data_IF_236412449086
#
_entry.id   IF_236412449086
#
_cell.length_a   1.000
_cell.length_b   1.000
_cell.length_c   1.000
_cell.angle_alpha   90.00
_cell.angle_beta   90.00
_cell.angle_gamma   90.00
#
_symmetry.space_group_name_H-M   'P 1'
#
loop_
_entity.id
_entity.type
_entity.pdbx_description
1 polymer ?
#
# COMPACT_ATOMS: atom_id res chain seq x y z
N UNK A 1 9.94 -7.18 4.57
CA UNK A 1 8.88 -7.77 3.39
C UNK A 1 9.78 -9.03 2.85
N UNK A 2 9.29 -10.42 3.23
CA UNK A 2 9.81 -11.74 2.84
C UNK A 2 7.94 -12.16 2.55
N UNK A 3 7.26 -11.83 1.42
CA UNK A 3 7.49 -12.93 0.43
C UNK A 3 8.01 -14.09 0.64
N UNK A 4 7.27 -15.45 0.89
CA UNK A 4 8.44 -16.69 -0.01
C UNK A 4 9.16 -16.18 -1.08
N UNK A 5 10.57 -15.91 -1.22
CA UNK A 5 10.93 -15.43 -1.74
C UNK A 5 10.69 -15.89 -3.48
N UNK A 6 10.07 -15.14 -3.93
CA UNK A 6 10.38 -15.53 -5.83
C UNK A 6 11.71 -14.78 -6.24
N UNK A 7 11.98 -14.44 -7.28
CA UNK A 7 13.29 -14.23 -7.94
C UNK A 7 13.66 -12.50 -7.08
N UNK A 8 14.37 -12.41 -6.41
CA UNK A 8 14.65 -11.16 -6.27
C UNK A 8 15.80 -10.61 -7.12
N UNK A 9 15.38 -9.34 -7.86
CA UNK A 9 16.33 -8.63 -8.59
C UNK A 9 16.78 -7.42 -8.18
N UNK A 10 18.11 -7.23 -7.81
CA UNK A 10 18.51 -5.99 -7.70
C UNK A 10 18.69 -4.95 -9.42
N UNK A 11 18.44 -3.68 -9.21
CA UNK A 11 18.09 -2.99 -10.11
C UNK A 11 18.78 -2.13 -10.24
N UNK A 12 20.14 -1.44 -9.12
CA UNK A 12 20.35 -0.78 -8.15
C UNK A 12 19.69 0.33 -7.39
N UNK A 13 18.55 1.19 -8.41
CA UNK A 13 17.98 2.21 -7.44
C UNK A 13 16.18 1.40 -6.85
N UNK A 14 15.78 0.55 -7.56
CA UNK A 14 14.79 -0.36 -6.79
C UNK A 14 15.09 -1.84 -7.25
N UNK A 15 14.53 -2.83 -6.32
CA UNK A 15 14.42 -4.10 -6.57
C UNK A 15 13.04 -4.40 -6.98
N UNK A 16 12.91 -5.50 -8.03
CA UNK A 16 11.62 -6.07 -7.82
C UNK A 16 11.59 -7.42 -7.47
N UNK A 17 10.74 -7.57 -6.87
CA UNK A 17 9.99 -9.59 -6.52
C UNK A 17 8.94 -9.83 -7.08
N UNK A 18 9.32 -10.91 -8.08
CA UNK A 18 7.94 -11.75 -8.47
C UNK A 18 7.82 -12.91 -7.47
N UNK A 19 6.32 -13.04 -7.43
CA UNK A 19 5.68 -14.06 -7.38
C UNK A 19 6.36 -15.30 -8.15
N UNK A 20 6.91 -16.78 -7.34
CA UNK A 20 6.98 -18.19 -7.88
C UNK A 20 5.67 -19.06 -7.90
N UNK A 21 4.88 -18.71 -7.49
CA UNK A 21 3.48 -19.64 -7.50
C UNK A 21 2.34 -18.88 -6.96
N UNK A 22 1.22 -19.34 -7.42
CA UNK A 22 -0.07 -19.06 -7.49
C UNK A 22 -0.11 -17.49 -8.42
N UNK A 23 -0.83 -16.24 -8.14
CA UNK A 23 -1.16 -15.54 -9.10
C UNK A 23 0.48 -14.42 -9.41
N UNK A 24 0.19 -14.37 -10.47
CA UNK A 24 1.65 -13.34 -11.14
C UNK A 24 1.38 -11.96 -10.56
N UNK A 25 2.18 -12.31 -9.64
CA UNK A 25 2.33 -10.46 -9.03
C UNK A 25 3.87 -10.16 -8.88
N UNK A 26 4.17 -8.93 -9.42
CA UNK A 26 5.35 -8.09 -9.23
C UNK A 26 5.40 -6.53 -8.55
N UNK A 27 6.72 -6.76 -7.32
CA UNK A 27 6.33 -6.03 -6.31
C UNK A 27 7.60 -5.00 -6.53
N UNK A 28 7.26 -3.68 -6.98
CA UNK A 28 8.74 -2.76 -7.19
C UNK A 28 9.01 -1.84 -6.23
N UNK A 29 9.86 -1.70 -5.67
CA UNK A 29 9.94 -0.65 -4.26
C UNK A 29 11.61 -0.06 -4.97
N UNK A 30 11.53 1.12 -4.61
CA UNK A 30 13.22 2.16 -4.48
C UNK A 30 13.48 1.47 -3.13
N UNK A 31 15.29 1.57 -3.36
CA UNK A 31 15.43 1.54 -2.34
C UNK A 31 15.70 3.28 -0.85
N UNK A 32 15.70 2.77 0.31
CA UNK A 32 16.49 4.25 0.85
C UNK A 32 17.29 5.06 0.49
N UNK A 33 17.31 6.09 0.56
CA UNK A 33 18.65 6.99 0.59
C UNK A 33 18.81 7.23 -1.30
N UNK A 34 17.92 7.18 -2.25
CA UNK A 34 17.98 7.75 -3.46
C UNK A 34 17.93 9.34 -3.58
N UNK A 35 19.01 9.84 -4.44
CA UNK A 35 19.59 10.97 -3.75
C UNK A 35 18.34 12.19 -3.77
N UNK A 36 17.84 13.05 -2.61
CA UNK A 36 17.43 14.22 -2.16
C UNK A 36 17.24 15.17 -4.30
N UNK A 37 15.86 15.07 -4.02
CA UNK A 37 15.31 15.43 -5.67
C UNK A 37 15.57 14.35 -6.83
N UNK A 38 15.99 13.11 -6.35
CA UNK A 38 15.62 12.27 -7.47
C UNK A 38 14.99 11.24 -6.53
N UNK A 39 14.23 11.41 -7.59
CA UNK A 39 11.89 10.67 -7.77
C UNK A 39 12.36 9.68 -8.87
N UNK A 40 13.83 9.54 -9.02
CA UNK A 40 13.82 8.81 -10.53
C UNK A 40 13.76 7.72 -10.44
N UNK A 41 14.07 7.17 -9.39
CA UNK A 41 13.95 5.61 -9.14
C UNK A 41 12.24 5.11 -8.85
N UNK A 42 11.53 5.93 -8.37
CA UNK A 42 9.89 5.66 -8.64
C UNK A 42 9.39 6.13 -10.23
N UNK A 43 10.31 6.63 -10.89
CA UNK A 43 9.97 7.28 -12.52
C UNK A 43 10.54 5.72 -13.45
N UNK A 44 11.69 5.51 -12.71
CA UNK A 44 12.30 4.59 -13.25
C UNK A 44 11.59 2.94 -12.99
N UNK A 45 10.64 2.94 -11.98
CA UNK A 45 9.80 1.92 -11.92
C UNK A 45 8.45 1.72 -12.36
N UNK A 46 8.12 3.26 -12.51
CA UNK A 46 7.27 2.76 -13.28
C UNK A 46 6.93 3.04 -14.90
N UNK A 47 8.05 3.40 -15.82
CA UNK A 47 8.98 3.40 -17.00
C UNK A 47 8.71 1.85 -17.35
N UNK A 48 9.23 1.04 -15.97
CA UNK A 48 9.84 -0.53 -16.42
C UNK A 48 8.82 -1.19 -16.22
N UNK A 49 7.48 -0.95 -14.90
CA UNK A 49 6.01 -1.15 -14.93
C UNK A 49 5.28 -0.91 -16.26
N UNK A 50 5.32 -0.24 -17.07
CA UNK A 50 4.65 0.45 -18.37
C UNK A 50 5.53 -0.79 -19.81
N UNK A 51 6.57 -0.47 -19.87
CA UNK A 51 7.37 -1.93 -20.85
C UNK A 51 7.18 -3.32 -20.49
N UNK A 52 6.78 -3.29 -19.19
CA UNK A 52 6.47 -4.53 -19.08
C UNK A 52 5.04 -5.23 -19.71
N UNK A 53 4.48 -4.33 -20.24
CA UNK A 53 2.79 -4.22 -19.97
C UNK A 53 1.82 -4.45 -18.79
N UNK A 54 2.35 -4.07 -17.69
CA UNK A 54 1.99 -3.98 -16.09
C UNK A 54 1.64 -2.57 -16.18
N UNK A 55 -0.26 -2.48 -14.94
CA UNK A 55 -0.67 -1.58 -14.97
C UNK A 55 0.11 -1.54 -13.16
N UNK A 56 0.16 -0.36 -12.20
CA UNK A 56 0.23 0.13 -10.88
C UNK A 56 -1.40 -0.45 -10.16
N UNK A 57 -1.51 -1.62 -9.78
CA UNK A 57 -2.66 -2.08 -9.36
C UNK A 57 -2.62 -2.05 -7.56
N UNK A 58 -1.47 -1.88 -7.02
CA UNK A 58 -1.22 -1.38 -5.71
C UNK A 58 -0.22 -0.23 -5.01
N UNK A 59 -0.44 0.78 -4.61
CA UNK A 59 0.64 1.55 -4.23
C UNK A 59 0.44 1.73 -3.08
N UNK A 60 1.89 1.68 -2.43
CA UNK A 60 1.82 1.74 -1.05
C UNK A 60 3.15 2.84 -0.90
N UNK A 61 2.78 3.41 0.17
CA UNK A 61 3.80 4.59 0.61
C UNK A 61 3.97 4.87 1.93
N UNK A 62 5.39 4.04 2.37
CA UNK A 62 5.28 3.92 3.65
C UNK A 62 6.93 5.51 4.46
N UNK A 63 7.36 6.07 3.30
CA UNK A 63 8.15 7.26 3.69
C UNK A 63 7.65 7.84 4.56
N UNK A 64 8.76 9.47 4.75
CA UNK A 64 8.34 10.20 5.51
C UNK A 64 7.20 10.82 4.74
N UNK A 65 6.31 11.83 5.80
CA UNK A 65 4.69 12.81 4.93
C UNK A 65 5.39 13.97 4.20
N UNK A 66 6.49 14.31 4.23
CA UNK A 66 6.98 15.31 3.26
C UNK A 66 7.24 14.79 1.81
N UNK A 67 7.33 13.53 1.71
CA UNK A 67 7.28 12.58 0.38
C UNK A 67 5.85 12.55 -0.03
N UNK A 68 5.35 12.42 0.74
CA UNK A 68 3.55 11.75 0.53
C UNK A 68 3.02 12.26 -0.81
N UNK A 69 2.83 14.05 -0.61
CA UNK A 69 2.33 14.48 -2.23
C UNK A 69 2.79 13.89 -3.14
N UNK A 70 4.17 13.85 -3.09
CA UNK A 70 4.97 13.47 -4.38
C UNK A 70 4.91 11.95 -4.77
N UNK A 71 4.57 11.33 -3.94
CA UNK A 71 4.54 9.98 -4.45
C UNK A 71 2.73 9.91 -5.12
N UNK A 72 2.02 10.65 -4.49
CA UNK A 72 0.51 10.45 -4.52
C UNK A 72 0.50 11.11 -6.48
N UNK A 73 1.27 12.08 -6.73
CA UNK A 73 1.43 12.34 -8.28
C UNK A 73 1.45 11.15 -8.95
N UNK A 74 2.08 10.16 -8.50
CA UNK A 74 2.77 8.83 -9.32
C UNK A 74 1.63 7.55 -9.32
N UNK A 75 0.45 7.92 -8.23
CA UNK A 75 -0.95 6.99 -8.21
C UNK A 75 -1.65 6.98 -9.72
N UNK A 76 -1.97 6.02 -10.34
CA UNK A 76 -2.86 5.92 -11.08
C UNK A 76 -4.38 5.68 -10.81
N UNK A 77 -5.57 5.88 -11.86
CA UNK A 77 -6.86 5.45 -11.40
C UNK A 77 -6.64 3.74 -11.40
N UNK A 78 -6.10 3.14 -11.75
CA UNK A 78 -5.79 1.56 -12.21
C UNK A 78 -5.24 1.12 -10.43
N UNK A 79 -5.07 1.97 -9.53
CA UNK A 79 -4.80 1.30 -8.17
C UNK A 79 -6.26 1.00 -7.65
N UNK A 80 -5.83 -0.04 -7.23
CA UNK A 80 -7.47 -1.20 -6.59
C UNK A 80 -7.22 -1.18 -5.30
N UNK A 81 -5.95 -0.89 -4.57
CA UNK A 81 -5.43 -0.47 -3.48
C UNK A 81 -4.35 0.14 -2.87
N UNK A 82 -4.61 0.59 -2.07
CA UNK A 82 -3.68 1.58 -1.36
C UNK A 82 -3.24 1.73 -0.11
N UNK A 83 -1.90 1.61 0.29
CA UNK A 83 -1.51 1.38 1.90
C UNK A 83 -0.75 2.46 1.94
N UNK A 84 -1.28 3.49 2.79
CA UNK A 84 -0.74 5.08 3.40
C UNK A 84 -0.04 5.06 4.55
N UNK A 85 0.92 3.99 4.77
CA UNK A 85 1.49 3.80 6.14
C UNK A 85 2.15 4.29 6.83
N UNK A 86 2.14 5.93 6.31
CA UNK A 86 3.09 7.08 7.18
C UNK A 86 2.40 7.78 7.41
N UNK A 87 2.79 8.80 8.27
CA UNK A 87 2.04 10.06 9.06
C UNK A 87 1.42 11.13 8.22
N UNK A 88 -0.02 11.12 8.23
CA UNK A 88 -1.10 12.27 7.54
C UNK A 88 -1.80 11.56 6.36
N UNK A 89 -1.18 10.19 6.08
CA UNK A 89 -2.06 9.25 4.95
C UNK A 89 -4.02 9.79 5.01
N UNK A 90 -4.42 9.87 6.43
CA UNK A 90 -5.81 10.08 6.14
C UNK A 90 -6.24 10.96 5.85
N UNK A 91 -5.65 12.17 5.45
CA UNK A 91 -5.91 13.33 5.14
C UNK A 91 -5.77 13.55 3.06
N UNK A 92 -5.93 12.70 2.79
CA UNK A 92 -5.47 12.10 1.44
C UNK A 92 -6.47 11.39 0.73
N UNK A 93 -7.33 10.68 1.84
CA UNK A 93 -8.41 9.57 1.37
C UNK A 93 -9.49 10.34 0.10
N UNK A 94 -9.62 11.44 0.48
CA UNK A 94 -10.96 12.36 -0.46
C UNK A 94 -9.99 12.17 -1.92
N UNK A 95 -8.83 12.55 -1.85
CA UNK A 95 -8.29 12.59 -3.14
C UNK A 95 -7.60 11.52 -3.78
N UNK A 96 -7.48 10.90 -3.19
CA UNK A 96 -7.67 8.97 -3.34
C UNK A 96 -8.78 8.89 -3.39
N UNK A 97 -9.92 8.90 -3.28
CA UNK A 97 -11.37 8.08 -3.73
C UNK A 97 -11.74 9.05 -5.00
N UNK A 98 -11.44 10.43 -5.20
CA UNK A 98 -11.68 11.24 -6.30
C UNK A 98 -10.52 10.45 -7.49
N UNK A 99 -9.52 9.79 -7.27
CA UNK A 99 -9.16 9.65 -8.62
C UNK A 99 -9.85 7.94 -8.87
N UNK A 100 -9.98 7.39 -8.11
CA UNK A 100 -10.42 5.77 -8.13
C UNK A 100 -11.30 5.71 -6.68
N UNK A 101 -12.60 5.86 -6.80
CA UNK A 101 -13.86 5.82 -6.23
C UNK A 101 -14.07 4.57 -5.33
N UNK A 102 -13.30 2.98 -6.16
CA UNK A 102 -13.53 2.07 -5.84
C UNK A 102 -12.94 1.12 -4.70
N UNK A 103 -11.87 2.26 -5.29
CA UNK A 103 -10.04 1.37 -4.41
C UNK A 103 -10.12 0.55 -3.11
N UNK A 104 -9.70 0.17 -2.77
CA UNK A 104 -9.02 -0.34 -1.10
C UNK A 104 -7.93 0.73 -0.30
N UNK A 105 -8.87 1.05 0.46
CA UNK A 105 -7.58 2.26 1.12
C UNK A 105 -7.42 1.98 2.50
N UNK A 106 -6.44 1.52 3.15
CA UNK A 106 -5.32 1.60 4.42
C UNK A 106 -4.94 2.63 4.85
N UNK A 107 -5.27 3.68 5.56
CA UNK A 107 -4.03 4.61 5.92
C UNK A 107 -3.87 4.80 7.63
N UNK A 108 -3.15 5.46 8.19
CA UNK A 108 -2.84 5.98 9.39
C UNK A 108 -3.34 7.37 9.94
N UNK A 109 -3.98 7.43 10.80
CA UNK A 109 -4.60 8.66 11.50
C UNK A 109 -3.20 9.22 12.45
N UNK A 110 -2.05 8.53 12.65
CA UNK A 110 -1.01 9.25 13.42
C UNK A 110 0.61 8.34 12.87
N UNK A 111 1.16 8.12 13.65
CA UNK A 111 2.46 7.72 13.09
C UNK A 111 2.28 6.14 12.24
N UNK A 112 3.11 6.35 10.92
CA UNK A 112 3.31 4.93 10.57
C UNK A 112 3.94 4.50 11.07
N UNK A 113 4.14 2.93 11.60
CA UNK A 113 5.06 1.97 12.28
C UNK A 113 5.46 0.63 11.23
N UNK A 114 6.91 0.69 11.23
CA UNK A 114 7.34 -0.44 10.64
C UNK A 114 7.02 -1.78 11.27
N UNK A 115 6.45 -1.79 12.44
CA UNK A 115 6.01 -2.69 13.41
C UNK A 115 5.09 -3.47 12.48
N UNK A 116 3.97 -1.96 12.26
CA UNK A 116 2.74 -2.60 11.97
C UNK A 116 2.28 -2.67 10.43
N UNK A 117 3.38 -2.07 9.65
CA UNK A 117 3.05 -2.14 8.17
C UNK A 117 3.80 -3.75 7.72
N UNK A 118 5.20 -3.44 8.04
CA UNK A 118 5.69 -5.23 7.64
C UNK A 118 4.54 -5.92 7.74
N UNK A 119 4.15 -6.56 8.96
CA UNK A 119 3.25 -7.77 8.81
C UNK A 119 1.98 -7.26 8.36
N UNK A 120 1.00 -6.47 8.27
CA UNK A 120 0.23 -6.51 7.07
C UNK A 120 0.09 -6.16 6.20
N UNK A 121 1.65 -5.90 5.11
CA UNK A 121 1.82 -5.79 3.89
C UNK A 121 1.94 -7.41 3.38
N UNK A 122 2.82 -8.06 4.39
CA UNK A 122 3.14 -9.27 4.44
C UNK A 122 2.05 -10.48 4.23
N UNK A 123 1.06 -9.96 5.07
CA UNK A 123 -0.31 -11.12 5.03
C UNK A 123 -1.17 -10.84 3.73
N UNK A 124 -1.34 -9.58 3.76
CA UNK A 124 -1.76 -9.06 2.21
C UNK A 124 -1.12 -9.41 0.96
N UNK A 125 -0.26 -9.74 0.75
CA UNK A 125 0.72 -9.76 -0.40
C UNK A 125 0.51 -11.49 -0.73
N UNK A 126 0.69 -12.43 0.65
CA UNK A 126 0.68 -13.88 0.67
C UNK A 126 -0.83 -13.58 0.24
N UNK A 127 -1.81 -13.27 1.21
CA UNK A 127 -3.25 -13.97 -0.02
C UNK A 127 -3.70 -13.62 -0.96
N UNK A 128 -2.53 -12.21 -1.06
CA UNK A 128 -2.82 -12.14 -2.97
C UNK A 128 -2.16 -13.08 -3.79
N UNK A 129 -1.20 -13.69 -3.46
CA UNK A 129 -0.55 -14.34 -4.10
C UNK A 129 -1.22 -15.78 -4.15
N UNK A 130 -2.00 -16.22 -2.86
CA UNK A 130 -2.78 -17.61 -2.67
C UNK A 130 -4.21 -17.41 -3.48
N UNK A 131 -4.29 -16.97 -4.08
CA UNK A 131 -5.87 -16.39 -4.39
C UNK A 131 -6.84 -15.94 -3.37
N UNK A 132 -6.56 -16.08 -2.52
CA UNK A 132 -6.94 -15.64 -1.36
C UNK A 132 -8.03 -14.13 -1.36
N UNK A 133 -9.30 -14.37 -0.86
CA UNK A 133 -10.18 -12.99 -0.81
C UNK A 133 -9.54 -12.78 0.51
N UNK A 134 -9.44 -11.11 0.90
CA UNK A 134 -8.98 -10.71 2.19
C UNK A 134 -10.60 -9.86 2.53
N UNK A 135 -10.89 -10.35 3.62
CA UNK A 135 -12.13 -9.92 4.58
C UNK A 135 -11.40 -8.89 5.01
N UNK A 136 -11.95 -8.15 5.24
CA UNK A 136 -11.05 -6.82 6.13
C UNK A 136 -11.47 -7.11 7.57
N UNK A 137 -12.34 -7.44 8.24
CA UNK A 137 -12.95 -7.46 9.20
C UNK A 137 -12.05 -8.70 10.00
N UNK A 138 -12.03 -9.86 9.29
CA UNK A 138 -10.71 -11.12 9.59
C UNK A 138 -9.90 -10.46 9.68
N UNK A 139 -9.03 -9.94 8.86
CA UNK A 139 -7.75 -9.46 9.02
C UNK A 139 -7.59 -8.41 10.25
N UNK A 140 -8.86 -7.65 10.29
CA UNK A 140 -8.38 -6.86 11.71
C UNK A 140 -8.65 -7.51 12.70
N UNK A 141 -9.56 -8.64 12.90
CA UNK A 141 -9.50 -9.37 14.25
C UNK A 141 -8.15 -10.47 14.07
N UNK A 142 -7.84 -10.59 13.21
CA UNK A 142 -6.38 -11.60 13.66
C UNK A 142 -5.20 -10.98 14.14
N UNK A 143 -5.23 -9.38 13.14
CA UNK A 143 -4.26 -8.95 13.96
C UNK A 143 -4.15 -7.92 14.99
N UNK A 144 -5.43 -7.73 15.33
CA UNK A 144 -5.71 -6.99 17.03
C UNK A 144 -5.58 -8.17 17.75
N UNK A 145 -5.74 -9.45 17.50
CA UNK A 145 -5.48 -10.60 18.44
C UNK A 145 -3.92 -11.15 18.23
N UNK A 146 -2.82 -10.64 17.40
CA UNK A 146 -1.62 -10.11 17.15
C UNK A 146 -1.28 -9.60 17.92
N UNK A 147 -1.40 -8.00 18.05
CA UNK A 147 -0.58 -7.21 18.66
C UNK A 147 -1.09 -6.68 20.02
N UNK A 148 -0.65 -7.36 20.90
CA UNK A 148 -1.04 -7.89 21.81
C UNK A 148 -0.82 -6.77 23.40
N UNK A 149 0.76 -6.26 22.78
CA UNK A 149 1.68 -5.40 23.65
C UNK A 149 0.80 -3.64 23.56
N UNK A 150 0.85 -3.03 24.92
CA UNK A 150 0.16 -2.10 24.93
C UNK A 150 0.63 -0.60 23.78
N UNK A 151 2.47 -0.84 23.27
CA UNK A 151 2.60 0.03 22.09
C UNK A 151 2.01 -0.58 21.26
N UNK A 152 2.32 -2.01 20.79
CA UNK A 152 1.35 -2.10 19.22
C UNK A 152 0.14 -2.42 19.28
N UNK A 153 -0.81 -2.49 20.31
CA UNK A 153 -2.13 -2.21 19.97
C UNK A 153 -2.73 -0.41 20.11
N UNK A 154 -1.62 0.25 20.55
CA UNK A 154 -1.74 1.82 20.50
C UNK A 154 -1.50 2.09 18.81
N UNK A 155 -0.29 1.48 18.10
CA UNK A 155 0.11 1.96 16.90
C UNK A 155 -0.80 1.36 16.19
N UNK A 156 -1.07 0.29 15.81
CA UNK A 156 -2.49 -0.27 15.24
C UNK A 156 -3.50 0.12 15.24
N UNK A 157 -3.92 0.82 16.46
CA UNK A 157 -5.13 0.85 16.31
C UNK A 157 -5.11 2.34 15.85
N UNK A 158 -4.53 2.89 15.72
CA UNK A 158 -4.65 4.45 14.54
C UNK A 158 -4.61 3.82 13.09
N UNK A 159 -4.47 2.90 12.07
CA UNK A 159 -4.71 1.92 11.27
C UNK A 159 -6.07 1.65 10.78
N UNK A 160 -6.59 2.38 10.29
CA UNK A 160 -7.86 2.53 9.10
C UNK A 160 -8.36 1.20 8.40
N UNK A 161 -9.14 0.06 8.24
CA UNK A 161 -9.30 -0.60 6.89
C UNK A 161 -10.12 0.17 6.35
N UNK A 162 -9.88 -0.72 4.59
CA UNK A 162 -10.74 -0.29 3.73
C UNK A 162 -12.15 -0.36 3.84
N UNK A 163 -12.64 -0.96 5.03
CA UNK A 163 -14.43 -1.14 5.07
C UNK A 163 -15.00 -0.19 6.02
N UNK A 164 -14.03 0.70 6.61
CA UNK A 164 -14.49 1.63 7.60
C UNK A 164 -14.68 3.20 6.54
N UNK A 165 -14.82 2.99 5.19
CA UNK A 165 -14.26 4.42 4.53
C UNK A 165 -16.10 3.67 3.67
N UNK A 166 -16.62 2.74 3.94
CA UNK A 166 -18.11 2.89 3.14
C UNK A 166 -18.89 3.74 3.14
N UNK A 167 -19.16 4.84 4.46
CA UNK A 167 -19.61 6.05 4.39
C UNK A 167 -19.47 7.03 3.15
N UNK A 168 -18.03 6.92 2.61
CA UNK A 168 -17.23 8.08 1.89
C UNK A 168 -17.79 7.43 0.75
N UNK A 169 -17.38 6.39 0.54
CA UNK A 169 -17.74 5.64 -0.96
C UNK A 169 -19.43 5.90 -1.46
N UNK A 170 -20.33 5.43 -0.60
CA UNK A 170 -21.78 5.38 -0.78
C UNK A 170 -21.91 7.14 -0.76
N UNK A 171 -21.30 7.93 0.13
CA UNK A 171 -21.98 9.65 -0.68
C UNK A 171 -21.32 9.54 -1.61
N UNK A 172 -20.10 9.42 -2.50
CA UNK A 172 -19.71 9.85 -3.57
C UNK A 172 -20.25 9.17 -4.76
N UNK A 173 -20.91 7.58 -4.15
CA UNK A 173 -21.27 7.02 -5.48
C UNK A 173 -23.18 7.71 -5.62
N UNK A 174 -23.75 8.29 -4.69
CA UNK A 174 -25.08 8.61 -4.69
C UNK A 174 -25.02 9.90 -4.71
N UNK A 175 -23.81 11.11 -5.01
CA UNK A 175 -24.31 12.58 -4.80
C UNK A 175 -23.58 12.66 -6.02
N UNK A 176 -22.48 11.89 -7.18
CA UNK A 176 -21.41 12.12 -8.10
C UNK A 176 -20.59 13.11 -7.93
N UNK A 177 -20.15 13.25 -6.99
CA UNK A 177 -19.05 13.77 -6.38
C UNK A 177 -17.64 13.22 -6.49
#
# INVERSE_FOLDING_TARGET
MMIKPGTKKDLGNYIVFNSRTGNNMKVYMNKPKTVPGCDSAQNEMLLAIEQAGFEVTSFIHRGHSYHLSQSLKKMTASSQFVFLGSCGGYNQVLKIFQLNPDVNIITTRSVGSKIINDPLLIKINNDLVYNKDIVWDDLWKEFNAKFQSKSTKDLFGAYIPPNNYIGIKFIRKVFNY
#
